data_IF_858089198684
#
_entry.id   IF_858089198684
#
_cell.length_a   1.000
_cell.length_b   1.000
_cell.length_c   1.000
_cell.angle_alpha   90.00
_cell.angle_beta   90.00
_cell.angle_gamma   90.00
#
_symmetry.space_group_name_H-M   'P 1'
#
loop_
_entity.id
_entity.type
_entity.pdbx_description
1 polymer ?
#
# COMPACT_ATOMS: atom_id res chain seq x y z
N UNK A 1 -45.87 5.93 26.10
CA UNK A 1 -45.47 5.91 24.35
C UNK A 1 -44.24 5.39 24.23
N UNK A 2 -43.47 4.95 25.11
CA UNK A 2 -41.80 4.61 24.85
C UNK A 2 -42.08 3.05 24.48
N UNK A 3 -42.56 1.98 25.51
CA UNK A 3 -42.89 0.67 25.10
C UNK A 3 -43.92 0.79 23.68
N UNK A 4 -44.60 1.37 23.04
CA UNK A 4 -45.51 1.09 21.81
C UNK A 4 -44.65 0.88 20.34
N UNK A 5 -43.47 2.36 20.84
CA UNK A 5 -42.33 2.69 19.58
C UNK A 5 -41.37 1.40 19.62
N UNK A 6 -41.24 0.63 20.72
CA UNK A 6 -39.93 -0.19 21.06
C UNK A 6 -40.70 -2.07 20.19
N UNK A 7 -42.08 -1.99 20.70
CA UNK A 7 -43.00 -3.10 19.65
C UNK A 7 -43.01 -2.87 18.71
N UNK A 8 -43.53 -1.76 17.94
CA UNK A 8 -43.57 -1.59 16.54
C UNK A 8 -42.36 -1.42 15.77
N UNK A 9 -41.00 -0.89 16.69
CA UNK A 9 -39.55 -1.21 15.92
C UNK A 9 -39.19 -2.50 16.06
N UNK A 10 -39.64 -3.10 16.92
CA UNK A 10 -39.16 -4.70 16.82
C UNK A 10 -40.02 -5.21 15.33
N UNK A 11 -40.91 -5.01 15.39
CA UNK A 11 -41.63 -5.94 14.43
C UNK A 11 -41.52 -5.73 13.18
N UNK A 12 -41.24 -4.24 12.78
CA UNK A 12 -40.71 -3.68 11.53
C UNK A 12 -39.70 -4.37 11.17
N UNK A 13 -38.42 -4.28 12.37
CA UNK A 13 -36.97 -5.07 12.27
C UNK A 13 -37.52 -6.58 11.61
N UNK A 14 -38.29 -7.42 12.28
CA UNK A 14 -38.40 -8.74 12.30
C UNK A 14 -38.79 -9.23 10.70
N UNK A 15 -39.86 -7.85 10.28
CA UNK A 15 -40.18 -8.25 9.42
C UNK A 15 -39.21 -7.72 7.70
N UNK A 16 -38.53 -6.71 8.05
CA UNK A 16 -37.72 -6.61 6.99
C UNK A 16 -36.10 -7.86 6.97
N UNK A 17 -36.19 -8.29 7.95
CA UNK A 17 -35.56 -9.44 8.13
C UNK A 17 -35.66 -11.07 7.67
N UNK A 18 -37.41 -10.88 7.61
CA UNK A 18 -37.96 -12.07 6.76
C UNK A 18 -37.43 -11.86 5.06
N UNK A 19 -38.14 -10.45 4.74
CA UNK A 19 -38.28 -10.29 3.30
C UNK A 19 -37.00 -10.16 2.94
N UNK A 20 -35.57 -9.55 3.22
CA UNK A 20 -34.67 -9.83 3.02
C UNK A 20 -34.26 -11.31 2.89
N UNK A 21 -34.34 -12.16 3.95
CA UNK A 21 -34.03 -13.49 3.51
C UNK A 21 -34.92 -14.23 2.41
N UNK A 22 -35.95 -14.40 2.38
CA UNK A 22 -36.94 -14.51 1.37
C UNK A 22 -36.32 -14.09 -0.43
N UNK A 23 -35.72 -12.79 -0.75
CA UNK A 23 -35.29 -12.32 -1.35
C UNK A 23 -33.76 -13.06 -1.44
N UNK A 24 -33.07 -13.77 -0.36
CA UNK A 24 -31.76 -14.56 -0.93
C UNK A 24 -31.96 -16.02 -1.07
N UNK A 25 -33.02 -16.68 -1.04
CA UNK A 25 -33.39 -17.88 -0.82
C UNK A 25 -34.11 -18.18 -2.40
N UNK A 26 -34.41 -17.00 -3.12
CA UNK A 26 -35.05 -17.07 -4.18
C UNK A 26 -33.56 -17.25 -5.52
N UNK A 27 -32.48 -16.28 -5.16
CA UNK A 27 -31.91 -16.01 -6.12
C UNK A 27 -30.50 -17.33 -5.96
N UNK A 28 -30.98 -18.75 -5.57
CA UNK A 28 -30.35 -19.95 -5.66
C UNK A 28 -30.91 -21.02 -6.07
N UNK A 29 -31.24 -20.57 -7.10
CA UNK A 29 -31.13 -22.11 -7.93
C UNK A 29 -30.62 -22.27 -9.38
N UNK A 30 -29.67 -23.20 -9.45
CA UNK A 30 -29.23 -23.72 -10.59
C UNK A 30 -29.26 -23.27 -12.08
N UNK A 31 -27.78 -23.79 -12.69
CA UNK A 31 -27.25 -23.79 -14.02
C UNK A 31 -26.11 -24.72 -13.96
N UNK A 32 -26.03 -25.69 -15.15
CA UNK A 32 -25.41 -27.19 -14.78
C UNK A 32 -23.82 -27.46 -15.20
N UNK A 33 -23.46 -28.73 -14.32
CA UNK A 33 -22.23 -29.41 -14.55
C UNK A 33 -22.14 -29.39 -16.01
N UNK A 34 -21.21 -29.54 -17.05
CA UNK A 34 -20.55 -30.08 -18.34
C UNK A 34 -18.75 -30.12 -17.91
N UNK A 35 -18.36 -31.28 -18.26
CA UNK A 35 -17.14 -32.13 -17.98
C UNK A 35 -16.56 -32.24 -19.47
N UNK A 36 -15.37 -32.02 -19.18
CA UNK A 36 -14.02 -32.59 -19.88
C UNK A 36 -13.74 -32.67 -21.91
N UNK A 37 -12.83 -32.23 -22.02
CA UNK A 37 -11.81 -32.68 -22.73
C UNK A 37 -10.56 -32.41 -22.58
N UNK A 38 -9.31 -33.56 -23.19
CA UNK A 38 -8.15 -33.80 -22.39
C UNK A 38 -7.20 -33.77 -23.45
N UNK A 39 -6.38 -33.74 -24.25
CA UNK A 39 -5.35 -33.88 -24.84
C UNK A 39 -3.89 -33.14 -24.99
N UNK A 40 -2.76 -33.64 -25.25
CA UNK A 40 -1.50 -33.35 -24.56
C UNK A 40 -0.51 -32.49 -24.84
N UNK A 41 0.82 -32.60 -24.66
CA UNK A 41 1.52 -31.88 -24.96
C UNK A 41 2.66 -31.77 -25.97
N UNK A 42 3.77 -30.96 -26.49
CA UNK A 42 4.85 -31.08 -26.81
C UNK A 42 5.79 -31.41 -25.71
N UNK A 43 6.73 -31.97 -26.09
CA UNK A 43 7.87 -31.93 -25.44
C UNK A 43 9.18 -32.03 -25.75
N UNK A 44 9.82 -31.47 -25.29
CA UNK A 44 11.78 -31.22 -25.21
C UNK A 44 12.20 -30.58 -26.47
N UNK A 45 12.98 -29.07 -26.28
CA UNK A 45 14.29 -29.87 -26.73
C UNK A 45 15.08 -28.35 -24.96
N UNK A 46 15.77 -29.54 -24.42
CA UNK A 46 17.04 -29.16 -23.58
C UNK A 46 18.24 -28.86 -24.27
N UNK A 47 18.46 -27.89 -24.28
CA UNK A 47 20.03 -27.19 -24.91
C UNK A 47 21.11 -26.08 -23.93
N UNK A 48 21.72 -26.92 -23.03
CA UNK A 48 22.83 -26.68 -22.48
C UNK A 48 23.79 -25.78 -23.07
N UNK A 49 24.52 -24.42 -22.59
CA UNK A 49 25.43 -24.31 -22.96
C UNK A 49 25.54 -22.97 -21.49
N UNK A 50 26.52 -23.06 -20.93
CA UNK A 50 27.55 -22.53 -20.29
C UNK A 50 27.77 -21.43 -20.05
N UNK A 51 28.22 -20.92 -19.08
CA UNK A 51 29.02 -20.20 -18.55
C UNK A 51 29.86 -18.93 -19.50
N UNK A 52 29.80 -17.96 -20.07
CA UNK A 52 30.97 -16.70 -19.86
C UNK A 52 30.58 -16.00 -18.66
N UNK A 53 31.18 -15.53 -17.73
CA UNK A 53 31.41 -14.42 -17.47
C UNK A 53 31.32 -13.35 -18.14
N UNK A 54 31.00 -12.03 -18.38
CA UNK A 54 31.67 -10.83 -18.63
C UNK A 54 31.54 -9.73 -17.52
N UNK A 55 33.27 -9.61 -16.84
CA UNK A 55 33.35 -8.47 -16.37
C UNK A 55 33.22 -7.15 -17.12
N UNK A 56 31.88 -6.42 -16.54
CA UNK A 56 31.34 -5.48 -17.17
C UNK A 56 31.44 -4.04 -15.95
N UNK A 57 32.48 -3.73 -15.93
CA UNK A 57 32.33 -2.28 -15.07
C UNK A 57 30.64 -1.70 -14.47
N UNK A 58 30.56 -1.50 -13.32
CA UNK A 58 29.65 -0.86 -12.80
C UNK A 58 29.76 0.36 -13.70
N UNK A 59 28.46 1.09 -14.13
CA UNK A 59 28.43 2.23 -15.11
C UNK A 59 27.88 3.12 -13.55
N UNK A 60 29.11 4.36 -13.42
CA UNK A 60 28.19 4.84 -12.64
C UNK A 60 27.36 5.55 -13.73
N UNK A 61 25.92 5.20 -12.96
CA UNK A 61 24.98 6.20 -13.77
C UNK A 61 24.37 7.09 -12.93
N UNK A 62 24.72 8.25 -13.66
CA UNK A 62 24.46 9.79 -13.18
C UNK A 62 22.85 9.66 -12.22
N UNK A 63 22.49 10.48 -11.52
CA UNK A 63 21.19 10.25 -10.94
C UNK A 63 20.30 11.36 -12.42
N UNK A 64 19.08 10.68 -11.96
CA UNK A 64 18.44 11.26 -13.46
C UNK A 64 18.16 12.46 -13.09
N UNK A 65 18.13 13.40 -14.47
CA UNK A 65 17.96 14.98 -14.54
C UNK A 65 16.57 15.51 -13.66
N UNK A 66 16.83 15.88 -13.40
CA UNK A 66 16.04 17.53 -12.84
C UNK A 66 14.30 17.28 -12.64
N UNK A 67 13.63 16.70 -11.92
CA UNK A 67 12.60 17.20 -11.15
C UNK A 67 12.57 17.96 -10.18
N UNK A 68 12.56 19.21 -10.21
CA UNK A 68 12.36 20.24 -9.15
C UNK A 68 13.62 20.18 -8.25
N UNK A 69 14.83 20.83 -8.06
CA UNK A 69 15.71 20.60 -7.68
C UNK A 69 15.12 21.16 -6.54
N UNK A 70 15.43 21.04 -5.05
CA UNK A 70 14.60 20.91 -3.89
C UNK A 70 15.83 21.85 -2.98
N UNK A 71 15.72 23.13 -2.69
CA UNK A 71 16.22 23.99 -1.99
C UNK A 71 16.09 23.22 -0.05
N UNK A 72 15.90 22.18 0.11
CA UNK A 72 15.59 21.55 1.36
C UNK A 72 16.72 20.72 2.16
N UNK A 73 16.54 20.36 3.20
CA UNK A 73 17.38 19.11 4.01
C UNK A 73 17.13 17.79 3.51
N UNK A 74 18.23 17.36 3.02
CA UNK A 74 18.07 15.76 2.61
C UNK A 74 18.00 14.53 3.78
N UNK A 75 17.15 13.89 3.62
CA UNK A 75 16.24 12.92 4.58
C UNK A 75 17.39 11.90 4.32
N UNK A 76 18.08 11.24 3.00
CA UNK A 76 18.71 10.39 2.43
C UNK A 76 18.92 10.76 0.73
N UNK A 77 20.04 9.63 0.20
CA UNK A 77 20.26 10.39 -1.24
C UNK A 77 18.71 10.35 -2.28
N UNK A 78 18.20 9.90 -2.17
CA UNK A 78 17.16 10.41 -2.71
C UNK A 78 15.64 10.87 -1.97
N UNK A 79 15.70 11.10 -0.87
CA UNK A 79 14.10 11.77 -0.49
C UNK A 79 14.63 12.80 0.31
N UNK A 80 13.73 14.02 0.78
CA UNK A 80 14.23 15.18 1.64
C UNK A 80 13.38 14.77 2.50
N UNK A 81 13.46 15.64 3.84
CA UNK A 81 12.64 15.63 4.99
C UNK A 81 11.44 16.04 4.57
N UNK A 82 11.23 16.84 3.92
CA UNK A 82 10.07 17.74 3.75
C UNK A 82 9.31 16.75 2.94
N UNK A 83 9.28 15.86 1.55
CA UNK A 83 8.57 14.52 1.64
C UNK A 83 8.10 13.96 2.51
N UNK A 84 8.62 13.82 3.91
CA UNK A 84 8.13 13.03 4.77
C UNK A 84 7.41 13.79 5.69
N UNK A 85 7.09 14.56 6.22
CA UNK A 85 6.47 16.00 6.86
C UNK A 85 5.19 15.60 6.66
N UNK A 86 4.61 16.23 7.90
CA UNK A 86 3.28 16.70 8.19
C UNK A 86 2.79 17.53 7.17
N UNK A 87 1.82 16.61 6.20
CA UNK A 87 0.96 17.86 5.20
C UNK A 87 -0.50 18.11 5.67
N UNK A 88 -0.31 18.73 7.33
CA UNK A 88 -1.37 19.45 7.64
C UNK A 88 -1.66 20.27 7.17
N UNK A 89 -2.44 21.13 7.21
CA UNK A 89 -3.15 22.56 7.05
C UNK A 89 -2.59 23.79 7.98
N UNK A 90 -1.19 23.30 9.04
CA UNK A 90 -0.62 24.58 9.38
C UNK A 90 -1.32 23.94 11.31
N UNK A 91 -1.61 23.03 11.43
CA UNK A 91 -1.93 22.63 12.94
C UNK A 91 -1.02 22.03 13.49
N UNK A 92 0.39 21.70 12.98
CA UNK A 92 2.34 21.54 13.63
C UNK A 92 2.84 21.90 12.57
N UNK A 93 3.82 22.15 13.01
CA UNK A 93 5.23 22.62 12.06
C UNK A 93 5.49 21.71 10.87
N UNK A 94 4.85 20.65 11.08
CA UNK A 94 5.26 19.75 9.80
C UNK A 94 5.89 18.75 10.67
N UNK A 95 6.05 18.57 12.08
CA UNK A 95 6.84 17.44 12.27
C UNK A 95 6.61 17.07 13.82
N UNK A 96 5.57 16.56 13.73
CA UNK A 96 4.57 16.05 15.62
C UNK A 96 5.38 14.96 15.73
N UNK A 97 6.03 13.81 15.06
CA UNK A 97 7.09 12.52 15.47
C UNK A 97 8.61 12.82 14.29
N UNK A 98 9.07 12.42 14.97
CA UNK A 98 10.29 11.82 14.43
C UNK A 98 10.42 10.77 13.34
N UNK A 99 11.07 11.53 12.24
CA UNK A 99 10.66 10.23 11.23
C UNK A 99 11.62 8.94 11.82
N UNK A 100 11.45 7.75 11.84
CA UNK A 100 12.37 6.50 12.04
C UNK A 100 13.37 5.86 11.02
N UNK A 101 14.52 5.87 11.21
CA UNK A 101 15.61 6.47 10.47
C UNK A 101 15.98 4.58 9.53
N UNK A 102 15.23 3.69 10.37
CA UNK A 102 14.99 2.28 10.11
C UNK A 102 13.94 2.14 8.79
N UNK A 103 12.59 2.99 9.64
CA UNK A 103 11.98 2.95 8.06
C UNK A 103 12.50 3.69 6.91
N UNK A 104 13.19 5.00 6.76
CA UNK A 104 13.84 5.63 5.90
C UNK A 104 15.28 4.81 4.83
N UNK A 105 15.94 4.16 5.93
CA UNK A 105 16.49 3.32 5.08
C UNK A 105 15.88 1.87 4.68
N UNK A 106 15.06 1.45 4.63
CA UNK A 106 14.08 0.41 4.15
C UNK A 106 13.45 0.96 2.50
N UNK A 107 12.68 1.98 2.82
CA UNK A 107 12.06 3.05 2.03
C UNK A 107 13.36 3.83 0.45
N UNK A 108 14.62 3.47 1.20
CA UNK A 108 15.42 4.11 0.25
C UNK A 108 16.10 2.98 -0.57
N UNK A 109 16.17 1.61 0.46
CA UNK A 109 16.62 0.34 -0.20
C UNK A 109 15.52 -0.07 -1.27
N UNK A 110 14.30 0.18 -1.15
CA UNK A 110 13.05 -0.01 -2.23
C UNK A 110 13.09 0.53 -3.48
N UNK A 111 13.57 2.08 -3.21
CA UNK A 111 13.24 2.96 -4.25
C UNK A 111 15.05 2.39 -5.41
N UNK A 112 16.21 2.01 -4.35
CA UNK A 112 17.14 1.27 -5.16
C UNK A 112 16.75 0.01 -6.01
N UNK A 113 15.90 -1.27 -5.47
CA UNK A 113 15.37 -2.17 -5.71
C UNK A 113 14.50 -1.78 -7.41
N UNK A 114 14.05 -0.56 -7.44
CA UNK A 114 13.36 -0.96 -8.66
C UNK A 114 14.12 0.52 -9.30
N UNK A 115 15.11 0.59 -8.97
CA UNK A 115 15.89 1.94 -10.09
C UNK A 115 14.74 2.84 -10.64
N UNK A 116 13.64 3.19 -9.96
CA UNK A 116 12.55 4.79 -9.68
C UNK A 116 12.20 5.02 -9.08
N UNK A 117 11.88 6.24 -9.12
CA UNK A 117 11.12 7.17 -8.18
C UNK A 117 10.17 6.29 -7.07
N UNK A 118 10.68 6.64 -6.16
CA UNK A 118 9.42 6.03 -4.79
C UNK A 118 8.52 7.49 -4.35
N UNK A 119 7.53 7.86 -4.60
CA UNK A 119 6.38 9.12 -4.31
C UNK A 119 6.72 8.29 -2.82
N UNK A 120 6.74 9.41 -1.67
CA UNK A 120 6.04 9.17 -0.27
C UNK A 120 4.72 10.80 -0.41
N UNK A 121 3.61 9.75 -0.45
CA UNK A 121 2.34 10.66 -0.24
C UNK A 121 1.96 11.28 1.25
N UNK A 122 2.46 10.51 2.10
CA UNK A 122 2.31 10.89 3.58
C UNK A 122 3.27 10.05 4.80
N UNK A 123 4.47 10.93 5.14
CA UNK A 123 5.58 11.02 6.05
C UNK A 123 4.57 10.78 7.77
N UNK A 124 4.73 11.54 8.12
CA UNK A 124 4.55 11.80 9.77
C UNK A 124 3.07 12.30 9.68
N UNK A 125 2.33 12.15 11.13
CA UNK A 125 0.98 12.69 10.61
C UNK A 125 0.85 13.28 12.47
N UNK A 126 0.33 14.54 12.27
CA UNK A 126 -0.29 15.10 13.39
C UNK A 126 -1.63 14.82 13.82
N UNK A 127 -1.66 14.43 14.91
CA UNK A 127 -3.61 14.07 15.55
C UNK A 127 -4.80 14.26 14.43
N UNK A 128 -5.23 15.85 14.27
CA UNK A 128 -5.58 15.78 13.39
C UNK A 128 -5.22 15.71 12.17
N UNK A 129 -4.34 15.57 11.34
CA UNK A 129 -4.32 15.56 10.25
C UNK A 129 -4.64 13.49 9.64
N UNK A 130 -4.08 12.78 10.44
CA UNK A 130 -4.69 11.55 11.10
C UNK A 130 -5.96 11.56 10.73
N UNK A 131 -7.01 11.94 11.59
CA UNK A 131 -8.19 12.12 11.60
C UNK A 131 -8.65 12.59 10.08
N UNK A 132 -8.45 13.75 9.98
CA UNK A 132 -8.95 14.02 8.76
C UNK A 132 -8.50 12.62 7.40
N UNK A 133 -7.70 12.20 7.08
CA UNK A 133 -7.58 11.40 6.39
C UNK A 133 -8.24 9.50 6.82
N UNK A 134 -8.96 9.86 8.37
CA UNK A 134 -9.61 8.64 8.65
C UNK A 134 -8.35 7.94 8.74
N UNK A 135 -7.50 7.82 9.71
CA UNK A 135 -6.63 7.29 10.50
C UNK A 135 -6.68 6.83 11.36
N UNK A 136 -6.42 5.57 12.15
CA UNK A 136 -7.19 5.32 13.73
C UNK A 136 -6.36 6.05 14.69
N UNK A 137 -6.62 5.87 15.95
CA UNK A 137 -6.07 6.38 17.26
C UNK A 137 -4.37 5.86 17.20
N UNK A 138 -4.15 4.69 16.89
CA UNK A 138 -2.79 4.05 17.04
C UNK A 138 -2.01 3.78 16.11
N UNK A 139 -2.29 4.58 14.90
CA UNK A 139 -1.97 4.68 13.48
C UNK A 139 -0.37 5.46 13.91
N UNK A 140 0.46 4.51 12.80
CA UNK A 140 2.21 4.13 12.97
C UNK A 140 2.23 5.65 12.11
N UNK A 141 1.97 6.74 11.24
CA UNK A 141 2.09 7.68 11.12
C UNK A 141 2.07 8.95 12.22
N UNK A 142 1.39 8.50 13.61
CA UNK A 142 1.32 9.46 14.63
C UNK A 142 3.15 9.21 15.30
N UNK A 143 3.43 8.31 15.24
CA UNK A 143 4.82 7.82 15.77
C UNK A 143 6.24 7.78 14.75
N UNK A 144 5.74 8.39 13.80
CA UNK A 144 6.93 8.29 12.57
C UNK A 144 7.32 6.91 12.10
N UNK A 145 6.53 5.77 12.73
CA UNK A 145 6.84 4.47 11.74
C UNK A 145 6.09 3.85 11.01
N UNK A 146 5.66 4.76 10.22
CA UNK A 146 4.54 4.42 8.77
C UNK A 146 4.93 5.10 7.39
N UNK A 147 4.94 5.30 6.35
CA UNK A 147 4.75 5.85 5.40
C UNK A 147 3.80 5.29 3.84
N UNK A 148 2.86 6.24 3.56
CA UNK A 148 2.60 5.62 2.40
C UNK A 148 3.28 6.32 1.35
N UNK A 149 3.48 5.45 0.17
CA UNK A 149 3.79 5.27 -1.00
C UNK A 149 3.67 4.81 -2.20
N UNK A 150 4.04 5.07 -3.65
CA UNK A 150 3.75 4.33 -4.44
C UNK A 150 4.88 4.69 -5.40
N UNK A 151 5.09 3.50 -6.48
CA UNK A 151 5.79 3.81 -7.58
C UNK A 151 5.26 3.98 -8.66
N UNK A 152 5.70 5.25 -9.68
CA UNK A 152 4.85 6.03 -10.16
C UNK A 152 5.15 4.73 -11.85
N UNK A 153 4.14 4.00 -12.57
CA UNK A 153 3.92 2.95 -13.24
C UNK A 153 4.53 1.63 -12.95
N UNK A 154 4.47 1.22 -11.54
CA UNK A 154 4.46 0.04 -11.14
C UNK A 154 3.32 0.03 -10.48
N UNK A 155 2.35 -1.32 -10.53
CA UNK A 155 1.49 -1.79 -9.75
C UNK A 155 1.86 -1.82 -8.09
N UNK A 156 0.69 -1.30 -7.58
CA UNK A 156 1.49 -1.42 -5.67
C UNK A 156 1.32 -3.04 -5.35
N UNK A 157 0.80 -3.83 -5.88
CA UNK A 157 0.55 -5.06 -5.59
C UNK A 157 2.10 -5.91 -5.79
N UNK A 158 2.77 -5.01 -6.52
CA UNK A 158 4.27 -5.72 -7.12
C UNK A 158 5.72 -4.41 -6.17
N UNK A 159 4.83 -3.47 -5.92
CA UNK A 159 5.72 -2.64 -4.87
C UNK A 159 5.87 -2.72 -3.68
N UNK A 160 4.33 -3.66 -3.13
CA UNK A 160 4.05 -4.36 -1.48
C UNK A 160 5.02 -5.80 -1.36
N UNK A 161 5.32 -6.29 -2.75
CA UNK A 161 5.92 -7.48 -2.99
C UNK A 161 7.60 -7.17 -2.48
N UNK A 162 7.82 -6.44 -3.30
CA UNK A 162 9.64 -5.89 -2.85
C UNK A 162 9.52 -5.53 -1.55
N UNK A 163 8.67 -4.59 -0.90
CA UNK A 163 8.56 -3.66 0.17
C UNK A 163 8.62 -5.10 1.13
N UNK A 164 8.16 -5.92 1.25
CA UNK A 164 8.12 -7.43 2.22
C UNK A 164 9.30 -7.77 2.20
N UNK A 165 9.95 -7.94 1.09
CA UNK A 165 11.16 -8.42 1.01
C UNK A 165 12.29 -8.08 1.58
N UNK A 166 12.30 -6.08 2.02
CA UNK A 166 13.16 -5.67 3.03
C UNK A 166 12.97 -5.35 4.11
N UNK A 167 11.86 -6.30 4.88
CA UNK A 167 11.24 -6.45 5.64
C UNK A 167 10.26 -5.51 6.04
N UNK A 168 9.62 -4.80 5.58
CA UNK A 168 8.34 -3.44 5.56
C UNK A 168 7.22 -4.44 5.87
N UNK A 169 6.43 -4.36 6.74
CA UNK A 169 4.90 -4.51 7.07
C UNK A 169 4.35 -3.65 5.75
N UNK A 170 3.54 -4.62 5.01
CA UNK A 170 2.83 -3.42 3.65
C UNK A 170 0.61 -3.49 3.99
N UNK A 171 0.18 -2.63 4.01
CA UNK A 171 -1.14 -2.91 3.46
C UNK A 171 -1.53 -2.44 2.08
N UNK A 172 -1.61 -2.98 1.61
CA UNK A 172 -2.04 -2.32 0.27
C UNK A 172 -3.33 -2.07 -0.23
N UNK A 173 -3.70 -1.00 -1.08
CA UNK A 173 -4.77 0.25 -1.50
C UNK A 173 -4.64 -0.27 -3.28
N UNK A 174 -5.33 -1.19 -3.26
CA UNK A 174 -5.09 -1.57 -4.68
C UNK A 174 -6.25 -0.87 -5.72
N UNK A 175 -7.70 -0.14 -4.86
CA UNK A 175 -7.94 1.14 -5.78
C UNK A 175 -7.71 2.17 -5.71
N UNK A 176 -6.68 2.55 -4.99
CA UNK A 176 -6.03 3.96 -5.20
C UNK A 176 -4.24 3.98 -5.19
N UNK A 177 -3.79 2.71 -5.51
CA UNK A 177 -2.58 2.43 -6.43
C UNK A 177 -1.86 2.90 -5.23
N UNK A 178 -1.77 2.76 -4.06
CA UNK A 178 -0.59 3.09 -3.58
C UNK A 178 -0.29 2.01 -2.00
N UNK A 179 0.66 1.93 -1.63
CA UNK A 179 0.86 0.98 0.17
C UNK A 179 0.58 1.72 0.66
N UNK A 180 0.42 1.48 1.85
CA UNK A 180 0.97 1.86 3.23
C UNK A 180 2.07 0.79 3.68
N UNK A 181 3.02 1.33 4.27
CA UNK A 181 4.43 0.64 4.59
C UNK A 181 5.31 1.12 6.18
N UNK A 182 5.07 -0.23 6.69
CA UNK A 182 5.48 0.35 8.23
C UNK A 182 6.45 -0.79 8.72
N UNK A 183 7.23 -0.57 10.09
CA UNK A 183 7.99 -0.80 10.51
C UNK A 183 7.50 -1.25 11.93
N UNK A 184 7.36 -2.59 12.77
CA UNK A 184 6.86 -3.31 13.96
C UNK A 184 7.95 -2.44 15.03
N UNK A 185 7.18 -2.02 16.12
CA UNK A 185 7.83 -1.66 16.80
C UNK A 185 7.41 -2.00 18.44
#
# INVERSE_FOLDING_TARGET
>A
MKNIYKTISRRLILSIMLLVSCVFFIGMSFGPEEAADKAPPPTVSETATQASEPTVSAPETEPPPDGDVTDGPWASAHFLMDEYACDCAGDCDGWPAEMDPELLEKIEALRCAFDRPIIITSGVRCERRNAEVGGIENSWHLSGHAADLYCPGVPCDEVAAVARTLGLGVIEYPYQQFDHVEIWR
#
